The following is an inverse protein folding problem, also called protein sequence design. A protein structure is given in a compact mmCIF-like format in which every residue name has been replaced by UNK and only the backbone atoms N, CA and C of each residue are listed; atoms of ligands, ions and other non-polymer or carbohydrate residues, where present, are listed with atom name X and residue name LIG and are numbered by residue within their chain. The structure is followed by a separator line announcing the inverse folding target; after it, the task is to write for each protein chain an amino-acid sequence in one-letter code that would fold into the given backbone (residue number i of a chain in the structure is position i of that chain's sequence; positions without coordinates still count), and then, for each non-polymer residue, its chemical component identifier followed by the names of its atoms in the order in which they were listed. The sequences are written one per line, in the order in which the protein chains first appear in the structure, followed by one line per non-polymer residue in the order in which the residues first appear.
data_IF_192974943819
#
_entry.id   IF_192974943819
#
_cell.length_a   1.000
_cell.length_b   1.000
_cell.length_c   1.000
_cell.angle_alpha   90.00
_cell.angle_beta   90.00
_cell.angle_gamma   90.00
#
_symmetry.space_group_name_H-M   'P 1'
#
loop_
_entity.id
_entity.type
_entity.pdbx_description
1 polymer ?
#
# COMPACT_ATOMS: atom_id res chain seq x y z
N UNK A 1 -17.91 -19.09 -34.33
CA UNK A 1 -19.13 -18.42 -33.15
C UNK A 1 -19.09 -19.28 -32.04
N UNK A 2 -19.31 -18.34 -30.94
CA UNK A 2 -18.69 -18.92 -29.52
C UNK A 2 -20.17 -19.92 -29.35
N UNK A 3 -19.05 -20.64 -27.52
CA UNK A 3 -19.69 -20.64 -26.93
C UNK A 3 -18.86 -21.81 -26.10
N UNK A 4 -18.20 -22.02 -24.62
CA UNK A 4 -18.61 -21.35 -23.76
C UNK A 4 -20.09 -22.72 -23.12
N UNK A 5 -20.15 -22.77 -21.66
CA UNK A 5 -18.99 -23.04 -20.40
C UNK A 5 -19.63 -23.94 -19.46
N UNK A 6 -18.90 -23.51 -17.84
CA UNK A 6 -19.22 -24.00 -16.34
C UNK A 6 -19.61 -25.71 -16.60
N UNK A 7 -19.27 -26.22 -15.33
CA UNK A 7 -18.81 -25.88 -13.95
C UNK A 7 -18.95 -27.50 -13.27
N UNK A 8 -18.32 -27.98 -12.42
CA UNK A 8 -17.65 -26.94 -10.76
C UNK A 8 -16.69 -28.22 -10.34
N UNK A 9 -16.53 -27.26 -9.10
CA UNK A 9 -15.60 -27.68 -8.05
C UNK A 9 -16.12 -29.05 -7.12
N UNK A 10 -14.93 -29.75 -6.87
CA UNK A 10 -14.96 -30.12 -5.72
C UNK A 10 -13.90 -30.29 -4.89
N UNK A 11 -13.98 -30.05 -3.28
CA UNK A 11 -12.86 -30.50 -2.23
C UNK A 11 -12.78 -32.25 -2.14
N UNK A 12 -11.60 -33.17 -1.99
CA UNK A 12 -11.71 -33.63 -0.73
C UNK A 12 -10.30 -33.76 -0.53
N UNK A 13 -9.53 -34.45 0.39
CA UNK A 13 -8.11 -35.67 1.02
C UNK A 13 -8.77 -37.25 0.70
N UNK A 14 -8.26 -37.78 0.37
CA UNK A 14 -7.41 -38.49 1.41
C UNK A 14 -6.39 -39.63 0.31
N UNK A 15 -5.15 -39.99 0.95
CA UNK A 15 -4.16 -40.88 0.78
C UNK A 15 -4.01 -41.82 -0.09
N UNK A 16 -2.69 -41.98 -0.27
CA UNK A 16 -2.23 -43.34 -1.04
C UNK A 16 -2.67 -44.42 -1.37
N UNK A 17 -2.11 -45.22 -2.60
CA UNK A 17 -0.66 -46.09 -3.08
C UNK A 17 -0.73 -46.73 -4.15
N UNK A 18 0.51 -46.76 -4.82
CA UNK A 18 0.77 -47.92 -5.40
C UNK A 18 0.13 -48.40 -6.92
N UNK A 19 0.79 -48.83 -8.00
CA UNK A 19 2.55 -49.00 -8.08
C UNK A 19 2.62 -48.80 -9.81
N UNK A 20 3.97 -48.58 -10.36
CA UNK A 20 4.41 -49.35 -11.71
C UNK A 20 3.80 -49.19 -12.95
N UNK A 21 4.85 -48.60 -14.12
CA UNK A 21 4.27 -48.87 -15.65
C UNK A 21 5.57 -48.20 -16.82
N UNK A 22 6.62 -48.01 -16.62
CA UNK A 22 7.63 -48.34 -17.72
C UNK A 22 7.67 -46.92 -19.00
N UNK A 23 8.67 -46.54 -19.09
CA UNK A 23 9.51 -46.11 -20.86
C UNK A 23 8.51 -44.80 -21.21
N UNK A 24 9.79 -44.21 -21.76
CA UNK A 24 9.68 -43.35 -23.03
C UNK A 24 9.87 -41.58 -23.12
N UNK A 25 11.10 -41.31 -23.18
CA UNK A 25 12.04 -40.33 -23.48
C UNK A 25 11.29 -38.43 -23.29
N UNK A 26 12.39 -37.51 -22.80
CA UNK A 26 12.56 -36.47 -23.10
C UNK A 26 11.38 -35.20 -23.46
N UNK A 27 11.59 -34.51 -23.08
CA UNK A 27 12.23 -32.97 -23.17
C UNK A 27 12.13 -31.87 -21.69
N UNK A 28 13.25 -31.67 -21.06
CA UNK A 28 13.36 -30.75 -20.93
C UNK A 28 12.92 -29.47 -20.86
N UNK A 29 12.55 -28.74 -19.36
CA UNK A 29 13.47 -27.58 -19.59
C UNK A 29 13.35 -26.96 -17.69
N UNK A 30 14.44 -26.39 -17.19
CA UNK A 30 13.97 -25.94 -16.04
C UNK A 30 14.15 -26.42 -14.44
N UNK A 31 15.01 -26.94 -13.89
CA UNK A 31 14.91 -27.52 -12.67
C UNK A 31 14.37 -26.23 -10.71
N UNK A 32 13.82 -26.79 -10.35
CA UNK A 32 13.63 -25.96 -9.03
C UNK A 32 14.85 -26.39 -8.28
N UNK A 33 15.56 -25.83 -7.67
CA UNK A 33 15.76 -25.82 -6.10
C UNK A 33 17.20 -24.93 -5.43
N UNK A 34 16.44 -24.78 -4.23
CA UNK A 34 17.41 -24.97 -2.63
C UNK A 34 18.26 -23.47 -2.46
N UNK A 35 18.17 -22.71 -1.62
CA UNK A 35 18.83 -22.12 -0.76
C UNK A 35 20.15 -23.01 -0.44
N UNK A 36 21.22 -22.49 -0.66
CA UNK A 36 22.41 -22.86 0.25
C UNK A 36 23.22 -21.82 1.17
N UNK A 37 23.28 -22.43 2.66
CA UNK A 37 23.98 -21.56 3.48
C UNK A 37 25.46 -20.87 3.03
N UNK A 38 25.79 -20.19 3.73
CA UNK A 38 26.90 -19.13 3.65
C UNK A 38 28.31 -19.98 3.28
N UNK A 39 28.99 -19.34 2.10
CA UNK A 39 30.59 -19.08 2.59
C UNK A 39 31.07 -17.77 2.84
N UNK A 40 31.88 -17.72 3.76
CA UNK A 40 32.59 -16.36 3.98
C UNK A 40 32.74 -14.80 3.34
N UNK A 41 33.43 -14.01 4.14
CA UNK A 41 33.79 -12.97 4.53
C UNK A 41 34.54 -12.57 2.80
N UNK A 42 34.26 -12.20 1.88
CA UNK A 42 34.88 -10.77 1.10
C UNK A 42 34.34 -9.91 0.66
N UNK A 43 34.89 -8.99 0.07
CA UNK A 43 34.38 -7.53 -0.48
C UNK A 43 33.73 -7.27 -1.49
N UNK A 44 32.35 -6.94 -2.22
CA UNK A 44 31.64 -6.25 -2.71
C UNK A 44 30.46 -5.93 -2.31
N UNK A 45 30.54 -4.54 -1.86
CA UNK A 45 29.13 -4.27 -1.67
C UNK A 45 28.79 -3.78 -2.97
N UNK A 46 27.70 -4.73 -3.50
CA UNK A 46 27.15 -4.58 -4.41
C UNK A 46 26.23 -3.91 -4.60
N UNK A 47 25.84 -2.46 -4.63
CA UNK A 47 25.34 -1.44 -4.50
C UNK A 47 23.64 -1.67 -5.27
N UNK A 48 22.58 -2.57 -4.25
CA UNK A 48 21.58 -2.27 -4.70
C UNK A 48 20.85 -0.94 -5.08
N UNK A 49 21.17 -0.54 -6.58
CA UNK A 49 20.25 0.57 -6.72
C UNK A 49 19.00 0.48 -6.51
N UNK A 50 18.22 1.11 -5.18
CA UNK A 50 17.22 1.68 -4.59
C UNK A 50 16.51 2.00 -5.96
N UNK A 51 16.00 1.02 -6.81
CA UNK A 51 14.36 1.50 -7.59
C UNK A 51 13.54 1.85 -7.10
N UNK A 52 13.31 3.32 -6.30
CA UNK A 52 12.86 4.11 -5.85
C UNK A 52 11.43 4.25 -7.58
N UNK A 53 10.46 4.35 -6.52
CA UNK A 53 8.87 3.82 -7.60
C UNK A 53 9.09 5.65 -7.57
N UNK A 54 8.92 6.87 -8.76
CA UNK A 54 8.32 7.89 -9.00
C UNK A 54 6.95 8.37 -8.69
N UNK A 55 6.27 8.55 -7.70
CA UNK A 55 5.63 8.58 -7.17
C UNK A 55 4.71 10.02 -6.95
N UNK A 56 3.79 10.50 -8.23
CA UNK A 56 3.86 11.84 -8.67
C UNK A 56 3.03 12.60 -7.19
N UNK A 57 3.51 13.73 -6.78
CA UNK A 57 3.15 14.55 -5.60
C UNK A 57 1.68 14.84 -6.25
N UNK A 58 0.98 15.22 -5.56
CA UNK A 58 -0.65 15.29 -5.66
C UNK A 58 -1.08 16.03 -4.46
N UNK A 59 -1.48 17.72 -4.60
CA UNK A 59 -2.12 18.64 -3.20
C UNK A 59 -3.66 18.15 -3.24
N UNK A 60 -3.82 17.33 -1.75
CA UNK A 60 -5.25 17.72 -1.49
C UNK A 60 -6.22 18.83 -1.76
N UNK A 61 -7.17 18.87 -1.79
CA UNK A 61 -8.14 20.05 -2.18
C UNK A 61 -8.82 21.07 -1.37
N UNK A 62 -9.04 20.06 -0.16
CA UNK A 62 -10.17 20.21 1.06
C UNK A 62 -9.42 19.83 2.43
N UNK A 63 -10.28 20.19 3.64
CA UNK A 63 -9.20 19.51 4.88
C UNK A 63 -9.60 18.66 4.74
N UNK A 64 -10.38 17.80 4.10
CA UNK A 64 -10.77 16.05 4.64
C UNK A 64 -10.23 15.15 2.77
N UNK A 65 -9.79 15.35 2.05
CA UNK A 65 -9.40 14.30 0.84
C UNK A 65 -7.85 13.98 0.76
N UNK A 66 -7.40 14.07 1.47
CA UNK A 66 -6.01 13.75 1.84
C UNK A 66 -5.51 12.32 1.94
N UNK A 67 -6.72 11.43 1.85
CA UNK A 67 -7.01 10.55 1.19
C UNK A 67 -7.44 9.74 -0.04
N UNK A 68 -7.96 10.64 -0.65
CA UNK A 68 -8.30 10.49 -1.84
C UNK A 68 -6.69 11.40 -2.69
N UNK A 69 -6.03 12.08 -2.40
CA UNK A 69 -5.10 12.64 -2.97
C UNK A 69 -3.95 11.51 -3.09
N UNK A 70 -3.74 10.27 -1.90
CA UNK A 70 -3.01 9.40 -1.72
C UNK A 70 -3.81 8.44 -2.73
N UNK A 71 -4.29 8.33 -3.07
CA UNK A 71 -5.36 7.27 -3.75
C UNK A 71 -5.21 7.78 -5.53
N UNK A 72 -4.87 9.06 -5.77
CA UNK A 72 -5.02 9.72 -6.80
C UNK A 72 -3.64 9.18 -7.53
N UNK A 73 -2.38 9.82 -6.46
CA UNK A 73 -1.37 9.62 -6.40
C UNK A 73 -0.94 8.17 -7.01
N UNK A 74 -1.17 7.03 -6.28
CA UNK A 74 -0.92 5.39 -6.79
C UNK A 74 -1.89 5.22 -8.34
N UNK A 75 -2.82 5.87 -8.44
CA UNK A 75 -3.52 5.53 -9.69
C UNK A 75 -3.07 6.66 -10.78
N UNK A 76 -2.16 7.08 -10.49
CA UNK A 76 -1.11 8.42 -11.66
C UNK A 76 -0.09 7.05 -11.88
N UNK A 77 0.62 6.34 -10.62
CA UNK A 77 1.66 5.74 -10.82
C UNK A 77 1.22 4.78 -11.44
N UNK A 78 0.20 3.92 -11.39
CA UNK A 78 -0.18 2.90 -12.12
C UNK A 78 -0.58 3.26 -13.50
N UNK A 79 -0.59 4.41 -14.36
CA UNK A 79 -1.01 4.90 -15.41
C UNK A 79 -2.80 4.97 -15.77
N UNK A 80 -3.24 5.28 -14.21
CA UNK A 80 -4.73 5.29 -14.86
C UNK A 80 -5.05 6.90 -14.36
N UNK A 81 -5.10 7.51 -16.00
CA UNK A 81 -5.20 8.69 -16.08
C UNK A 81 -7.22 9.25 -15.80
N UNK A 82 -8.25 8.52 -15.65
CA UNK A 82 -9.54 8.34 -15.89
C UNK A 82 -10.14 8.94 -14.96
N UNK A 83 -9.63 9.86 -13.73
CA UNK A 83 -10.25 10.03 -12.75
C UNK A 83 -9.97 10.96 -11.90
N UNK A 84 -10.22 11.87 -11.63
CA UNK A 84 -9.68 13.17 -10.71
C UNK A 84 -10.30 13.04 -9.28
N UNK A 85 -9.87 14.05 -8.52
CA UNK A 85 -9.96 13.82 -6.33
C UNK A 85 -11.46 14.16 -6.61
N UNK A 86 -11.91 15.28 -7.41
CA UNK A 86 -13.67 15.23 -7.37
C UNK A 86 -14.87 14.06 -7.41
N UNK A 87 -14.09 13.32 -8.83
CA UNK A 87 -14.98 11.66 -8.97
C UNK A 87 -14.49 10.94 -8.19
N UNK A 88 -13.22 11.03 -7.36
CA UNK A 88 -13.15 9.90 -6.47
C UNK A 88 -13.85 10.18 -5.00
N UNK A 89 -14.32 12.14 -5.17
CA UNK A 89 -14.96 11.87 -4.00
C UNK A 89 -16.05 11.49 -3.89
N UNK A 90 -16.90 11.57 -5.39
CA UNK A 90 -18.29 11.44 -5.46
C UNK A 90 -18.16 9.50 -5.51
N UNK A 91 -17.35 9.37 -5.99
CA UNK A 91 -17.30 7.34 -5.98
C UNK A 91 -17.11 7.01 -4.41
N UNK A 92 -16.42 7.91 -3.72
CA UNK A 92 -16.50 7.63 -2.00
C UNK A 92 -17.94 8.06 -1.36
N UNK A 93 -18.65 9.17 -2.07
CA UNK A 93 -20.06 9.14 -1.28
C UNK A 93 -19.70 9.62 0.34
N UNK A 94 -18.47 10.25 0.87
CA UNK A 94 -18.02 10.69 2.21
C UNK A 94 -17.52 11.91 2.10
N UNK A 95 -17.18 12.75 3.22
CA UNK A 95 -16.23 13.59 3.34
C UNK A 95 -15.94 13.25 4.85
N UNK A 96 -16.11 12.33 5.73
CA UNK A 96 -15.23 11.67 6.48
C UNK A 96 -14.49 10.32 5.55
N UNK A 97 -13.13 10.53 5.31
CA UNK A 97 -12.69 9.31 4.75
C UNK A 97 -11.50 8.60 5.93
N UNK A 98 -12.24 7.52 5.72
CA UNK A 98 -11.09 6.35 6.78
C UNK A 98 -10.65 5.36 5.71
N UNK A 99 -9.51 5.04 5.91
CA UNK A 99 -8.39 4.07 5.30
C UNK A 99 -9.08 2.99 4.59
N UNK A 100 -10.48 2.59 5.18
CA UNK A 100 -11.37 1.39 4.73
C UNK A 100 -11.87 1.70 3.27
N UNK A 101 -11.92 3.05 3.59
CA UNK A 101 -12.81 3.71 2.11
C UNK A 101 -11.29 3.64 1.21
N UNK A 102 -10.47 3.84 1.28
CA UNK A 102 -9.57 4.13 0.19
C UNK A 102 -9.20 2.74 -0.30
N UNK A 103 -9.49 1.62 0.29
CA UNK A 103 -9.39 0.13 -0.04
C UNK A 103 -10.54 -0.20 -0.96
N UNK A 104 -11.87 0.36 -0.46
CA UNK A 104 -13.17 0.51 -1.45
C UNK A 104 -12.67 1.23 -2.74
N UNK A 105 -12.21 2.16 -2.31
CA UNK A 105 -12.09 2.77 -4.18
C UNK A 105 -10.70 1.74 -4.86
N UNK A 106 -9.49 1.61 -3.86
CA UNK A 106 -8.71 0.78 -4.80
C UNK A 106 -9.11 0.02 -5.78
N UNK A 107 -10.17 -1.03 -4.68
CA UNK A 107 -10.94 -2.10 -5.17
C UNK A 107 -11.63 -2.03 -6.31
N UNK A 108 -12.33 -1.02 -6.33
CA UNK A 108 -13.02 -0.41 -7.98
C UNK A 108 -12.41 -0.10 -8.62
N UNK A 109 -10.91 0.28 -8.60
CA UNK A 109 -10.17 0.61 -9.93
C UNK A 109 -8.98 -0.72 -10.12
N UNK A 110 -9.68 -2.23 -9.25
CA UNK A 110 -9.10 -3.64 -9.51
C UNK A 110 -7.33 -3.37 -9.48
N UNK A 111 -6.80 -2.37 -8.15
CA UNK A 111 -5.57 -2.38 -7.38
C UNK A 111 -5.58 -3.25 -6.68
N UNK A 112 -4.29 -4.14 -6.93
CA UNK A 112 -3.60 -5.03 -6.35
C UNK A 112 -3.12 -4.47 -4.91
N UNK A 113 -3.64 -4.76 -3.44
CA UNK A 113 -2.87 -3.90 -2.15
C UNK A 113 -3.06 -4.51 -0.87
N UNK A 114 -2.52 -4.85 0.00
CA UNK A 114 -2.81 -5.32 1.35
C UNK A 114 -3.07 -4.65 2.05
N UNK A 115 -3.69 -4.35 2.93
CA UNK A 115 -4.60 -3.61 4.20
C UNK A 115 -3.88 -4.19 5.43
N UNK A 116 -3.05 -3.45 6.14
CA UNK A 116 -2.61 -3.82 7.50
C UNK A 116 -3.24 -3.06 8.18
N UNK A 117 -4.04 -3.26 9.41
CA UNK A 117 -4.50 -2.28 10.66
C UNK A 117 -4.00 -3.29 11.95
N UNK A 118 -4.10 -2.13 13.35
CA UNK A 118 -3.99 -2.83 14.47
C UNK A 118 -5.39 -3.06 14.82
N UNK A 119 -6.71 -2.06 14.10
CA UNK A 119 -7.50 -2.07 14.57
C UNK A 119 -8.81 -2.20 13.32
N UNK A 120 -10.10 -3.42 13.75
CA UNK A 120 -11.24 -3.73 12.40
C UNK A 120 -12.00 -2.53 13.14
N UNK A 121 -12.71 -2.06 12.53
CA UNK A 121 -13.64 -0.77 12.90
C UNK A 121 -13.07 0.51 13.06
N UNK A 122 -13.55 1.34 13.47
CA UNK A 122 -13.42 2.66 14.21
C UNK A 122 -13.41 2.70 15.55
N UNK A 123 -12.09 2.35 15.94
CA UNK A 123 -12.15 2.52 17.63
C UNK A 123 -12.61 3.35 18.40
N UNK A 124 -13.79 3.51 19.34
CA UNK A 124 -14.80 4.15 19.96
C UNK A 124 -13.87 5.07 21.06
N UNK A 125 -12.47 4.83 21.77
CA UNK A 125 -11.88 5.76 22.08
C UNK A 125 -11.71 7.07 21.20
N UNK A 126 -11.62 6.69 20.05
CA UNK A 126 -11.15 8.45 19.67
C UNK A 126 -12.56 9.19 19.58
N UNK A 127 -13.59 9.12 20.47
CA UNK A 127 -14.49 10.26 20.66
C UNK A 127 -13.24 11.16 21.80
N UNK A 128 -12.56 11.29 22.54
CA UNK A 128 -11.71 12.22 23.26
C UNK A 128 -10.71 12.83 22.04
N UNK A 129 -10.39 12.78 20.87
CA UNK A 129 -9.95 13.22 20.14
C UNK A 129 -10.97 14.68 19.32
N UNK A 130 -10.90 16.12 19.22
CA UNK A 130 -11.69 16.66 19.02
C UNK A 130 -11.86 16.48 17.55
N UNK A 131 -10.92 16.24 16.82
CA UNK A 131 -10.83 16.50 15.39
C UNK A 131 -12.12 15.38 14.87
N UNK A 132 -12.32 14.01 15.69
CA UNK A 132 -13.34 12.57 15.56
C UNK A 132 -14.62 12.78 16.08
N UNK A 133 -14.72 14.06 17.36
CA UNK A 133 -16.14 13.76 18.22
C UNK A 133 -16.93 13.89 17.50
N UNK A 134 -17.50 14.92 16.46
CA UNK A 134 -18.17 14.91 15.67
C UNK A 134 -19.20 14.17 14.55
N UNK A 135 -18.44 13.57 14.23
CA UNK A 135 -18.67 12.78 13.19
C UNK A 135 -18.57 11.12 13.47
N UNK A 136 -17.31 10.77 14.35
CA UNK A 136 -17.54 9.47 15.07
C UNK A 136 -18.88 8.54 14.79
N UNK A 137 -19.78 8.93 15.48
CA UNK A 137 -21.15 8.30 16.10
C UNK A 137 -21.86 7.87 14.65
N UNK A 138 -21.94 8.58 13.27
CA UNK A 138 -21.85 8.08 12.31
C UNK A 138 -21.40 7.46 11.72
N UNK A 139 -19.72 7.42 11.56
CA UNK A 139 -18.52 6.79 11.23
C UNK A 139 -18.23 5.43 11.60
N UNK A 140 -18.90 5.46 13.46
CA UNK A 140 -18.82 4.26 13.55
C UNK A 140 -19.96 2.83 12.88
N UNK A 141 -21.21 3.08 12.93
CA UNK A 141 -21.72 2.51 12.55
C UNK A 141 -21.64 2.04 10.41
N UNK A 142 -20.61 3.31 10.05
CA UNK A 142 -20.46 2.74 8.43
C UNK A 142 -19.46 2.18 8.22
N UNK A 143 -18.37 2.91 9.39
CA UNK A 143 -16.78 2.06 9.15
C UNK A 143 -17.04 0.85 9.52
N UNK A 144 -17.98 0.49 10.67
CA UNK A 144 -18.21 -1.39 11.10
C UNK A 144 -18.65 -2.10 10.04
N UNK A 145 -19.54 -1.41 9.35
CA UNK A 145 -19.93 -1.98 8.36
C UNK A 145 -19.14 -2.18 7.30
N UNK A 146 -18.42 -1.52 6.68
CA UNK A 146 -17.51 -1.81 5.78
C UNK A 146 -16.64 -2.42 6.07
N UNK A 147 -15.69 -2.53 7.45
CA UNK A 147 -15.34 -3.71 7.21
C UNK A 147 -15.97 -5.06 7.64
N UNK A 148 -17.47 -5.23 7.78
CA UNK A 148 -17.73 -6.71 7.72
C UNK A 148 -18.34 -6.78 6.33
N UNK A 149 -18.66 -5.98 5.67
CA UNK A 149 -18.57 -6.11 4.15
C UNK A 149 -17.28 -6.42 3.15
N UNK A 150 -16.42 -6.18 4.16
CA UNK A 150 -14.96 -6.36 3.05
C UNK A 150 -14.22 -7.37 2.23
N UNK A 151 -14.69 -8.65 3.04
CA UNK A 151 -14.04 -10.00 2.65
C UNK A 151 -15.30 -10.47 1.04
N UNK A 152 -16.43 -9.85 1.20
CA UNK A 152 -17.45 -9.95 -0.01
C UNK A 152 -17.34 -9.26 -0.91
N UNK A 153 -16.61 -7.96 -0.95
CA UNK A 153 -16.18 -7.03 -1.70
C UNK A 153 -14.29 -7.30 -2.25
N UNK A 154 -14.45 -8.76 -1.60
CA UNK A 154 -12.61 -8.94 -2.54
C UNK A 154 -11.64 -8.38 -1.72
N UNK A 155 -11.84 -7.63 -0.54
CA UNK A 155 -11.38 -6.83 0.26
C UNK A 155 -10.69 -7.80 1.22
N UNK A 156 -8.76 -7.73 1.36
CA UNK A 156 -8.16 -8.81 2.27
C UNK A 156 -7.46 -7.75 3.39
N UNK A 157 -8.62 -7.74 4.21
CA UNK A 157 -7.50 -7.15 5.72
C UNK A 157 -7.13 -7.54 6.60
N UNK A 158 -5.99 -7.67 7.20
CA UNK A 158 -4.93 -8.35 8.07
C UNK A 158 -4.91 -7.45 9.53
N UNK A 159 -5.61 -7.85 10.51
CA UNK A 159 -5.42 -7.36 11.79
C UNK A 159 -4.30 -7.79 12.58
N UNK A 160 -2.93 -6.99 11.44
CA UNK A 160 -1.61 -7.03 12.69
C UNK A 160 -0.60 -5.63 12.61
N UNK A 161 -0.15 -5.41 13.52
CA UNK A 161 1.03 -4.41 13.37
C UNK A 161 2.27 -4.70 11.92
N UNK A 162 2.30 -3.63 11.40
CA UNK A 162 3.78 -3.82 10.28
C UNK A 162 4.90 -3.44 11.03
N UNK A 163 6.18 -3.44 10.89
CA UNK A 163 7.19 -2.58 11.42
C UNK A 163 7.86 -1.45 10.24
N UNK A 164 8.79 -0.83 10.94
CA UNK A 164 9.39 0.04 10.12
C UNK A 164 10.21 -0.32 9.28
N UNK A 165 11.04 -1.12 9.82
CA UNK A 165 11.54 -2.49 8.69
C UNK A 165 11.13 -3.52 7.62
N UNK A 166 10.37 -3.46 7.80
CA UNK A 166 8.91 -4.57 6.62
C UNK A 166 8.39 -3.33 6.05
N UNK A 167 8.36 -2.23 6.66
CA UNK A 167 8.09 -1.32 5.12
C UNK A 167 9.24 -0.80 4.37
N UNK A 168 10.01 -0.18 5.28
CA UNK A 168 11.27 -0.47 4.32
C UNK A 168 11.90 -0.82 3.45
N UNK A 169 11.97 -2.44 3.56
CA UNK A 169 12.16 -3.46 2.71
C UNK A 169 11.18 -3.74 1.87
N UNK A 170 10.00 -3.37 1.89
CA UNK A 170 8.73 -3.07 0.90
C UNK A 170 8.96 -2.41 -0.37
N UNK A 171 9.12 -0.93 0.68
CA UNK A 171 9.54 0.60 -0.77
C UNK A 171 11.07 -0.03 -1.60
N UNK A 172 11.79 -0.31 -0.74
CA UNK A 172 13.57 -0.33 -1.16
C UNK A 172 13.46 -1.86 -2.41
N UNK A 173 12.15 -2.64 -2.52
CA UNK A 173 12.44 -3.38 -3.32
C UNK A 173 11.63 -2.92 -4.82
N UNK A 174 11.60 -1.87 -4.71
CA UNK A 174 10.88 -0.76 -5.81
C UNK A 174 9.62 -2.03 -6.48
N UNK A 175 8.62 -2.46 -5.89
CA UNK A 175 7.27 -2.64 -6.18
C UNK A 175 6.03 -1.97 -5.69
N UNK A 176 6.23 -1.64 -4.32
CA UNK A 176 5.37 -1.41 -3.58
C UNK A 176 5.08 0.32 -3.07
N UNK A 177 3.88 1.19 -3.45
CA UNK A 177 3.63 1.99 -2.86
C UNK A 177 3.04 2.05 -1.83
N UNK A 178 3.17 2.65 -0.62
CA UNK A 178 2.69 2.35 0.40
C UNK A 178 2.13 3.99 0.99
N UNK A 179 0.30 3.70 1.16
CA UNK A 179 -0.65 4.81 1.85
C UNK A 179 -0.10 4.49 3.17
N UNK A 180 0.41 5.41 4.58
CA UNK A 180 0.29 5.28 5.63
C UNK A 180 -0.29 6.00 5.98
N UNK A 181 -1.57 6.02 7.60
CA UNK A 181 -1.92 7.24 8.09
C UNK A 181 -1.04 7.36 9.32
N UNK A 182 -0.98 8.69 9.40
CA UNK A 182 0.52 8.99 10.40
C UNK A 182 -0.03 10.43 11.12
N UNK A 183 0.45 10.75 12.07
CA UNK A 183 0.18 11.34 12.96
C UNK A 183 1.13 13.33 12.97
N UNK A 184 0.80 13.90 12.29
CA UNK A 184 1.64 14.91 11.63
C UNK A 184 2.71 15.77 12.85
N UNK A 185 2.32 15.29 13.78
CA UNK A 185 2.78 16.27 14.73
C UNK A 185 4.18 15.64 15.52
N UNK A 186 3.71 14.04 15.36
CA UNK A 186 5.19 13.04 15.44
C UNK A 186 6.24 12.96 13.89
N UNK A 187 5.50 13.43 12.98
CA UNK A 187 6.63 13.57 11.82
C UNK A 187 7.58 14.54 11.92
N UNK A 188 8.61 14.15 12.52
CA UNK A 188 9.95 14.98 12.26
C UNK A 188 10.99 14.76 11.46
N UNK A 189 11.06 16.08 10.29
CA UNK A 189 12.13 16.29 9.54
C UNK A 189 13.15 16.56 9.60
N UNK A 190 14.25 15.06 9.57
CA UNK A 190 15.47 15.42 9.58
C UNK A 190 15.95 16.01 8.63
N UNK A 191 16.41 17.52 8.62
CA UNK A 191 17.33 18.09 7.88
C UNK A 191 18.79 17.81 7.44
N UNK A 192 18.84 16.60 8.58
CA UNK A 192 20.59 16.54 8.47
C UNK A 192 21.77 15.73 7.13
N UNK A 193 20.46 15.11 5.90
CA UNK A 193 20.70 14.75 4.92
C UNK A 193 21.52 15.25 3.68
N UNK A 194 21.65 17.20 4.05
CA UNK A 194 21.90 17.97 3.13
C UNK A 194 23.08 18.63 3.76
N UNK A 195 23.58 18.56 4.98
CA UNK A 195 24.70 18.91 5.50
C UNK A 195 26.09 18.23 4.92
N UNK A 196 25.80 16.75 5.36
CA UNK A 196 27.47 15.77 4.87
C UNK A 196 27.85 16.02 3.24
N UNK A 197 27.38 16.82 2.49
CA UNK A 197 27.99 17.03 1.16
C UNK A 197 28.52 18.09 1.48
N UNK A 198 29.98 18.61 1.93
CA UNK A 198 30.62 19.87 1.61
C UNK A 198 30.51 20.49 0.07
N UNK A 199 29.90 21.20 -0.17
CA UNK A 199 30.16 22.05 -1.72
C UNK A 199 31.13 22.70 -0.82
N UNK A 200 32.13 23.27 -1.10
CA UNK A 200 32.97 24.48 -0.86
C UNK A 200 32.31 25.52 -1.25
N UNK A 201 32.83 26.60 -0.09
CA UNK A 201 32.03 28.09 -0.49
C UNK A 201 32.43 28.36 -2.08
N UNK A 202 31.50 29.28 -2.07
CA UNK A 202 31.64 30.44 -3.13
C UNK A 202 30.28 31.49 -3.27
N UNK A 203 30.43 32.82 -3.04
CA UNK A 203 29.61 33.75 -3.41
C UNK A 203 27.71 33.82 -2.57
N UNK A 204 28.09 34.37 -1.09
CA UNK A 204 27.27 35.53 -0.98
C UNK A 204 25.37 35.88 -1.39
N UNK A 205 25.04 36.35 -0.51
CA UNK A 205 22.76 36.71 -1.04
C UNK A 205 22.17 36.18 0.15
N UNK A 206 22.19 37.44 1.05
CA UNK A 206 20.72 37.48 1.96
C UNK A 206 19.03 37.14 1.86
N UNK A 207 18.70 36.72 2.83
CA UNK A 207 17.25 35.64 2.82
C UNK A 207 16.37 36.18 2.19
N UNK A 208 15.60 35.40 1.58
CA UNK A 208 13.85 35.67 1.58
C UNK A 208 13.02 34.73 1.94
N UNK A 209 12.63 35.47 3.46
CA UNK A 209 11.73 34.17 4.03
C UNK A 209 9.95 35.02 4.07
N UNK A 210 9.13 34.11 3.38
CA UNK A 210 7.80 34.43 3.67
C UNK A 210 7.10 33.41 3.40
N UNK A 211 6.23 33.50 4.49
CA UNK A 211 5.28 31.84 4.28
C UNK A 211 3.62 32.90 4.05
N UNK A 212 2.58 32.04 4.45
CA UNK A 212 1.33 32.77 4.07
C UNK A 212 0.63 32.34 2.91
N UNK A 213 -0.61 31.75 2.93
CA UNK A 213 -1.36 31.24 4.02
C UNK A 213 -1.94 29.65 3.79
#
# INVERSE_FOLDING_TARGET
MWSLYLLANKFLKLDERNNEGSAGNNLEIVEHYQIKQSPRRDERYGSVLSRFIEVPHINQLRTWDCGLACVLMVLRTLGIYNCNIQELGELCSTTSIWTVDLAYLLQKFSVRFSYCTVTLGANPNFYVETFYKEQLPNDLVRVNLLFQEARKAEINIECKSVSADEISELILSGKYIAIALVDQYKLRCSRSWLEDVYISDFYSGSPGYTGEE
#
